data_IF_419590991833
#
_entry.id   IF_419590991833
#
_cell.length_a   1.000
_cell.length_b   1.000
_cell.length_c   1.000
_cell.angle_alpha   90.00
_cell.angle_beta   90.00
_cell.angle_gamma   90.00
#
_symmetry.space_group_name_H-M   'P 1'
#
loop_
_entity.id
_entity.type
_entity.pdbx_description
1 polymer ?
#
# COMPACT_ATOMS: atom_id res chain seq x y z
N UNK A 1 8.46 17.51 -4.43
CA UNK A 1 8.33 16.84 -4.94
C UNK A 1 8.71 16.00 -6.84
N UNK A 2 9.27 17.83 -7.25
CA UNK A 2 9.67 17.76 -8.75
C UNK A 2 11.18 16.63 -8.87
N UNK A 3 11.60 16.17 -8.22
CA UNK A 3 12.81 14.91 -8.27
C UNK A 3 12.31 13.14 -8.52
N UNK A 4 12.37 13.11 -9.49
CA UNK A 4 12.10 11.74 -10.35
C UNK A 4 13.55 11.05 -8.83
N UNK A 5 12.90 10.08 -8.58
CA UNK A 5 14.04 9.08 -7.16
C UNK A 5 15.38 8.21 -8.47
N UNK A 6 16.29 8.51 -8.06
CA UNK A 6 17.59 7.38 -8.33
C UNK A 6 17.58 6.51 -7.11
N UNK A 7 17.35 6.90 -6.29
CA UNK A 7 16.83 5.97 -4.62
C UNK A 7 15.48 6.13 -4.10
N UNK A 8 14.64 4.92 -3.66
CA UNK A 8 13.80 5.24 -2.86
C UNK A 8 13.87 6.51 -2.11
N UNK A 9 12.94 7.10 -1.74
CA UNK A 9 12.73 8.05 -1.08
C UNK A 9 10.72 8.33 -0.03
N UNK A 10 11.37 7.82 1.77
CA UNK A 10 10.62 8.10 2.39
C UNK A 10 9.95 9.43 2.87
N UNK A 11 8.74 10.04 2.36
CA UNK A 11 8.67 11.34 2.38
C UNK A 11 8.14 11.33 3.85
N UNK A 12 7.41 10.46 4.13
CA UNK A 12 6.33 10.02 5.48
C UNK A 12 7.45 10.16 6.53
N UNK A 13 8.87 9.88 6.39
CA UNK A 13 9.51 10.36 7.96
C UNK A 13 9.43 11.34 8.63
N UNK A 14 8.98 12.57 8.01
CA UNK A 14 8.49 14.10 8.92
C UNK A 14 7.32 13.84 9.17
N UNK A 15 6.38 12.60 9.48
CA UNK A 15 4.89 12.95 9.85
C UNK A 15 5.53 11.95 11.22
N UNK A 16 5.01 13.04 12.19
CA UNK A 16 5.46 13.14 13.54
C UNK A 16 4.59 11.97 14.20
N UNK A 17 3.21 11.28 13.71
CA UNK A 17 2.99 10.34 13.93
C UNK A 17 3.02 9.11 14.30
N UNK A 18 3.96 8.73 12.99
CA UNK A 18 5.03 7.18 12.70
C UNK A 18 6.44 7.14 12.69
N UNK A 19 7.08 8.66 13.49
CA UNK A 19 8.48 8.37 13.05
C UNK A 19 9.33 7.80 14.07
N UNK A 20 8.49 7.47 15.16
CA UNK A 20 9.11 6.18 16.25
C UNK A 20 9.64 5.20 15.72
N UNK A 21 9.63 4.56 14.89
CA UNK A 21 10.14 3.37 14.26
C UNK A 21 10.85 4.30 13.03
N UNK A 22 12.53 4.07 13.09
CA UNK A 22 13.49 4.44 12.27
C UNK A 22 13.25 3.03 11.04
N UNK A 23 13.01 1.98 11.12
CA UNK A 23 12.97 1.65 9.89
C UNK A 23 11.76 1.86 9.14
N UNK A 24 10.38 1.93 9.71
CA UNK A 24 9.47 2.22 8.81
C UNK A 24 9.29 3.28 8.00
N UNK A 25 8.69 2.30 6.64
CA UNK A 25 8.54 3.32 5.50
C UNK A 25 7.36 2.77 4.32
N UNK A 26 5.98 3.33 4.99
CA UNK A 26 5.00 3.86 4.91
C UNK A 26 4.54 4.95 4.93
N UNK A 27 3.20 5.01 4.81
CA UNK A 27 2.46 6.78 4.25
C UNK A 27 2.60 7.09 3.05
N UNK A 28 3.83 7.79 2.47
CA UNK A 28 4.30 7.92 1.37
C UNK A 28 5.47 7.77 1.08
N UNK A 29 5.96 7.09 0.22
CA UNK A 29 7.06 6.71 -0.43
C UNK A 29 7.14 6.98 -1.56
N UNK A 30 8.50 7.63 -2.20
CA UNK A 30 9.00 7.65 -3.98
C UNK A 30 10.00 6.61 -4.26
N UNK A 31 9.33 5.78 -5.29
CA UNK A 31 10.57 4.93 -5.72
C UNK A 31 10.65 4.46 -7.25
N UNK A 32 11.55 4.15 -7.40
CA UNK A 32 11.78 4.30 -8.74
C UNK A 32 10.98 3.18 -9.64
N UNK A 33 10.68 3.07 -10.63
CA UNK A 33 9.89 2.23 -11.26
C UNK A 33 11.01 1.05 -11.56
N UNK A 34 12.58 1.16 -11.68
CA UNK A 34 13.40 0.20 -12.01
C UNK A 34 13.33 -0.91 -10.57
N UNK A 35 13.60 0.06 -9.43
CA UNK A 35 13.78 -0.46 -8.27
C UNK A 35 12.33 -1.20 -7.57
N UNK A 36 11.05 -0.82 -8.42
CA UNK A 36 9.53 -0.83 -7.87
C UNK A 36 9.59 -2.32 -8.53
N UNK A 37 9.73 -2.55 -9.29
CA UNK A 37 10.18 -3.79 -10.50
C UNK A 37 11.68 -4.79 -9.85
N UNK A 38 12.15 -4.14 -9.38
CA UNK A 38 13.08 -5.00 -8.72
C UNK A 38 12.79 -6.07 -7.64
N UNK A 39 12.04 -5.14 -7.12
CA UNK A 39 11.83 -5.93 -5.34
C UNK A 39 10.19 -6.48 -5.64
N UNK A 40 9.80 -6.71 -6.83
CA UNK A 40 8.18 -7.38 -7.08
C UNK A 40 7.29 -6.15 -6.46
N UNK A 41 7.37 -5.05 -6.14
CA UNK A 41 6.12 -4.28 -6.11
C UNK A 41 6.08 -4.37 -4.47
N UNK A 42 4.48 -4.40 -3.85
CA UNK A 42 4.12 -4.47 -2.92
C UNK A 42 3.43 -6.00 -3.00
N UNK A 43 3.22 -6.64 -1.89
CA UNK A 43 2.42 -8.07 -1.66
C UNK A 43 1.13 -7.81 -1.90
N UNK A 44 0.48 -9.15 -2.30
CA UNK A 44 -1.19 -9.34 -2.50
C UNK A 44 -1.85 -9.88 -1.76
N UNK A 45 -1.29 -10.41 -0.53
CA UNK A 45 -1.82 -11.52 0.36
C UNK A 45 -1.98 -10.46 1.96
N UNK A 46 -1.82 -9.01 2.04
CA UNK A 46 -1.79 -8.30 3.16
C UNK A 46 -3.24 -7.69 2.51
N UNK A 47 -4.60 -8.26 3.28
CA UNK A 47 -5.77 -7.53 3.44
C UNK A 47 -6.33 -7.05 4.44
N UNK A 48 -6.79 -5.61 4.89
CA UNK A 48 -6.86 -4.63 5.82
C UNK A 48 -5.60 -4.08 6.11
N UNK A 49 -5.69 -3.42 7.49
CA UNK A 49 -4.35 -2.73 7.89
C UNK A 49 -3.28 -3.48 8.07
N UNK A 50 -2.31 -3.01 7.99
CA UNK A 50 -1.17 -3.12 8.44
C UNK A 50 0.01 -4.57 7.78
N UNK A 51 1.04 -4.56 7.67
CA UNK A 51 2.28 -5.48 6.76
C UNK A 51 2.71 -5.53 6.36
N UNK A 52 1.62 -4.41 5.21
CA UNK A 52 2.04 -4.80 3.74
C UNK A 52 3.41 -3.62 3.15
N UNK A 53 3.44 -2.33 4.25
CA UNK A 53 4.75 -1.77 4.14
C UNK A 53 5.86 -2.45 4.78
N UNK A 54 5.65 -3.14 6.02
CA UNK A 54 6.82 -3.80 6.38
C UNK A 54 7.65 -5.13 5.67
N UNK A 55 6.67 -5.75 4.54
CA UNK A 55 7.18 -6.56 3.62
C UNK A 55 7.41 -6.04 2.64
N UNK A 56 7.15 -4.90 2.40
CA UNK A 56 8.09 -3.70 0.99
C UNK A 56 9.09 -3.77 1.47
N UNK A 57 9.32 -2.87 3.08
CA UNK A 57 10.43 -2.36 3.46
C UNK A 57 11.36 -4.53 3.54
N UNK A 58 11.10 -5.11 3.81
CA UNK A 58 11.72 -6.19 3.78
C UNK A 58 12.38 -6.88 2.73
N UNK A 59 11.92 -6.52 1.60
CA UNK A 59 12.05 -6.62 0.09
C UNK A 59 12.85 -5.90 0.01
N UNK A 60 12.99 -4.50 0.25
CA UNK A 60 13.89 -3.56 0.01
C UNK A 60 15.20 -4.02 0.39
N UNK A 61 15.17 -4.53 1.60
CA UNK A 61 16.61 -4.67 2.38
C UNK A 61 17.05 -6.12 2.21
N UNK A 62 15.90 -7.07 1.12
CA UNK A 62 16.72 -8.00 1.19
C UNK A 62 17.39 -7.82 -0.38
N UNK A 63 17.07 -6.89 -1.16
CA UNK A 63 17.88 -6.55 -2.53
C UNK A 63 18.77 -5.80 -2.54
N UNK A 64 19.00 -5.26 -0.80
CA UNK A 64 20.42 -4.00 -0.81
C UNK A 64 19.56 -2.41 -1.54
N UNK A 65 18.58 -2.80 -1.85
CA UNK A 65 17.68 -1.74 -1.84
C UNK A 65 18.00 -0.46 -0.94
N UNK A 66 18.34 0.26 -0.54
CA UNK A 66 18.46 1.70 0.48
C UNK A 66 17.68 2.80 0.07
N UNK A 67 16.87 3.44 0.91
CA UNK A 67 16.40 4.75 0.76
C UNK A 67 16.45 5.78 1.63
N UNK A 68 16.69 7.10 1.23
CA UNK A 68 16.37 8.42 1.71
C UNK A 68 15.15 8.65 2.73
N UNK A 69 15.15 9.93 3.31
CA UNK A 69 14.53 10.87 3.21
C UNK A 69 14.72 12.14 4.10
N UNK A 70 13.33 12.91 4.12
CA UNK A 70 14.15 14.29 4.51
C UNK A 70 14.30 14.50 5.99
N UNK A 71 15.26 15.36 6.21
CA UNK A 71 15.91 15.42 7.32
C UNK A 71 15.35 16.59 8.22
N UNK A 72 14.38 17.30 7.60
CA UNK A 72 13.29 18.63 7.91
C UNK A 72 12.39 18.41 7.36
N UNK A 73 11.14 19.29 7.69
CA UNK A 73 9.93 19.28 7.18
C UNK A 73 8.40 19.08 7.94
N UNK A 74 7.44 18.96 7.45
CA UNK A 74 5.98 18.55 8.27
C UNK A 74 5.05 17.46 6.79
N UNK A 75 4.35 16.91 7.51
CA UNK A 75 3.17 15.92 7.25
C UNK A 75 1.93 16.28 7.59
N UNK A 76 1.11 17.26 7.44
CA UNK A 76 -0.37 17.40 7.60
C UNK A 76 -1.29 16.15 7.31
N UNK A 77 -1.76 15.32 8.39
CA UNK A 77 -2.13 14.47 8.29
C UNK A 77 -3.42 15.04 8.55
N UNK A 78 -4.69 14.44 7.43
CA UNK A 78 -6.07 14.74 7.32
C UNK A 78 -7.03 14.24 8.21
N UNK A 79 -6.40 13.23 9.08
CA UNK A 79 -7.31 12.01 10.26
C UNK A 79 -7.07 12.76 11.03
N UNK A 80 -8.23 13.74 11.53
CA UNK A 80 -8.49 14.27 13.21
C UNK A 80 -8.60 13.16 14.09
N UNK A 81 -7.78 12.48 14.00
CA UNK A 81 -7.14 11.36 15.06
C UNK A 81 -5.44 11.51 15.79
N UNK A 82 -5.27 10.74 16.88
CA UNK A 82 -4.28 11.03 16.95
C UNK A 82 -3.29 9.55 17.06
N UNK A 83 -2.45 9.03 17.13
CA UNK A 83 -1.96 7.59 17.02
C UNK A 83 -2.72 6.59 18.17
N UNK A 84 -2.77 7.19 19.26
CA UNK A 84 -3.49 6.21 20.28
C UNK A 84 -5.00 5.90 19.90
N UNK A 85 -5.72 7.21 19.70
CA UNK A 85 -7.01 7.32 19.12
C UNK A 85 -7.08 6.46 17.94
N UNK A 86 -6.48 5.90 16.78
CA UNK A 86 -6.73 5.12 15.85
C UNK A 86 -6.18 4.41 16.31
N UNK A 87 -4.97 3.58 17.26
CA UNK A 87 -4.86 2.18 17.94
C UNK A 87 -5.86 1.54 18.60
N UNK A 88 -6.32 2.82 19.01
CA UNK A 88 -7.99 2.07 19.78
C UNK A 88 -9.29 2.02 18.91
N UNK A 89 -9.80 2.49 17.96
CA UNK A 89 -10.12 2.51 17.18
C UNK A 89 -10.24 1.27 16.27
N UNK A 90 -8.96 1.02 15.85
CA UNK A 90 -8.45 -0.27 15.15
C UNK A 90 -8.86 -1.67 15.81
N UNK A 91 -8.23 -1.45 17.38
CA UNK A 91 -8.70 -2.34 18.07
C UNK A 91 -10.52 -2.84 18.74
N UNK A 92 -11.21 -1.87 18.41
CA UNK A 92 -12.46 -2.39 18.05
C UNK A 92 -13.09 -2.34 17.02
N UNK A 93 -12.77 -1.98 15.69
CA UNK A 93 -12.40 -2.62 14.77
C UNK A 93 -11.73 -3.73 13.62
N UNK A 94 -11.81 -4.81 14.84
CA UNK A 94 -10.86 -5.71 14.44
C UNK A 94 -11.05 -6.00 12.70
N UNK A 95 -12.18 -5.94 12.31
CA UNK A 95 -12.53 -6.20 11.09
C UNK A 95 -11.50 -5.77 10.09
N UNK A 96 -11.06 -4.46 10.42
CA UNK A 96 -10.49 -3.62 9.12
C UNK A 96 -9.06 -4.00 9.38
N UNK A 97 -8.65 -4.80 10.24
CA UNK A 97 -7.01 -5.41 10.55
C UNK A 97 -6.70 -6.35 9.75
N UNK A 98 -5.49 -6.32 9.07
CA UNK A 98 -4.97 -7.89 8.44
C UNK A 98 -4.94 -8.64 10.00
N UNK A 99 -5.53 -9.55 10.30
CA UNK A 99 -5.31 -9.72 11.46
C UNK A 99 -4.58 -11.46 11.40
N UNK A 100 -3.57 -11.65 10.18
CA UNK A 100 -2.60 -12.76 9.90
C UNK A 100 -0.86 -12.06 9.53
N UNK A 101 -0.94 -10.49 9.78
CA UNK A 101 -0.01 -9.86 9.64
C UNK A 101 1.63 -10.76 9.83
N UNK A 102 1.31 -10.97 10.74
CA UNK A 102 2.33 -11.13 11.32
C UNK A 102 3.18 -12.97 10.70
N UNK A 103 2.55 -14.08 10.43
CA UNK A 103 1.89 -14.98 9.21
C UNK A 103 2.89 -14.71 8.16
N UNK A 104 1.96 -13.96 7.64
CA UNK A 104 1.87 -13.38 5.96
C UNK A 104 3.42 -12.79 6.14
N UNK A 105 4.24 -12.14 6.85
CA UNK A 105 5.55 -11.52 7.03
C UNK A 105 6.43 -12.79 7.33
N UNK A 106 6.48 -14.00 8.48
CA UNK A 106 7.19 -15.10 8.11
C UNK A 106 7.51 -15.99 6.29
N UNK A 107 6.39 -15.48 5.72
CA UNK A 107 6.25 -16.55 4.07
C UNK A 107 7.18 -15.44 3.35
N UNK A 108 7.71 -14.01 3.90
CA UNK A 108 8.55 -13.44 2.97
C UNK A 108 9.41 -14.07 1.78
N UNK A 109 10.54 -14.92 2.85
CA UNK A 109 11.81 -15.52 2.27
C UNK A 109 11.20 -16.64 1.00
N UNK A 110 10.09 -17.21 0.97
CA UNK A 110 9.33 -18.18 -0.06
C UNK A 110 8.63 -17.44 -0.84
N UNK A 111 8.14 -16.35 -0.61
CA UNK A 111 6.74 -15.80 -1.37
C UNK A 111 7.22 -14.02 -2.40
N UNK A 112 8.25 -13.66 -1.77
CA UNK A 112 8.48 -12.27 -2.23
C UNK A 112 8.40 -12.10 -3.84
N UNK A 113 9.23 -13.18 -4.85
CA UNK A 113 9.59 -13.33 -5.44
C UNK A 113 8.32 -14.01 -6.34
N UNK A 114 7.21 -14.10 -6.20
CA UNK A 114 5.68 -14.54 -6.75
C UNK A 114 4.60 -14.17 -6.23
N UNK A 115 4.70 -13.47 -5.13
CA UNK A 115 3.60 -12.69 -4.71
C UNK A 115 4.04 -11.61 -4.74
N UNK A 116 3.83 -10.25 -5.46
CA UNK A 116 3.43 -9.00 -5.78
C UNK A 116 3.15 -8.62 -7.40
N UNK A 117 4.04 -7.33 -7.61
CA UNK A 117 3.80 -7.04 -9.13
C UNK A 117 3.73 -8.42 -10.09
N UNK A 118 4.22 -9.30 -9.88
CA UNK A 118 4.23 -10.49 -10.96
C UNK A 118 3.05 -11.10 -11.03
N UNK A 119 2.13 -11.45 -9.97
CA UNK A 119 0.81 -12.23 -9.76
C UNK A 119 -0.05 -11.19 -9.68
N UNK A 120 0.15 -9.89 -9.68
CA UNK A 120 -1.05 -8.79 -9.51
C UNK A 120 -1.93 -9.55 -11.03
N UNK A 121 -3.76 -9.63 -9.88
CA UNK A 121 -4.53 -9.93 -10.91
C UNK A 121 -5.61 -9.06 -10.56
N UNK A 122 -6.17 -8.42 -11.69
CA UNK A 122 -7.43 -7.30 -11.62
C UNK A 122 -7.96 -6.57 -12.74
N UNK A 123 -8.85 -6.10 -12.45
CA UNK A 123 -9.57 -5.83 -13.80
C UNK A 123 -9.94 -4.23 -13.64
N UNK A 124 -9.80 -3.55 -14.63
CA UNK A 124 -10.23 -2.00 -14.78
C UNK A 124 -11.73 -2.32 -14.85
N UNK A 125 -12.84 -1.45 -14.28
CA UNK A 125 -14.26 -1.45 -14.28
C UNK A 125 -14.24 0.22 -15.07
N UNK A 126 -13.67 1.25 -15.31
CA UNK A 126 -14.30 2.43 -15.14
C UNK A 126 -13.18 3.00 -15.26
N UNK A 127 -12.59 3.91 -15.83
CA UNK A 127 -11.94 5.34 -16.08
C UNK A 127 -12.76 6.51 -15.83
N UNK A 128 -12.30 7.32 -14.84
CA UNK A 128 -12.78 9.11 -15.12
C UNK A 128 -11.95 9.56 -15.08
N UNK A 129 -11.61 10.73 -15.56
CA UNK A 129 -11.01 12.00 -15.66
C UNK A 129 -11.73 13.04 -14.18
N UNK A 130 -10.95 13.05 -13.37
CA UNK A 130 -11.60 14.18 -12.55
C UNK A 130 -11.62 15.52 -12.82
N UNK A 131 -10.69 16.20 -13.71
CA UNK A 131 -10.54 17.07 -14.27
C UNK A 131 -11.21 17.29 -15.41
N UNK A 132 -11.95 18.56 -15.64
CA UNK A 132 -12.84 18.88 -16.77
C UNK A 132 -12.15 18.89 -17.90
N UNK A 133 -12.43 19.20 -18.97
CA UNK A 133 -11.84 19.82 -20.41
C UNK A 133 -11.57 21.04 -20.10
N UNK A 134 -10.04 21.69 -20.46
CA UNK A 134 -9.54 22.86 -20.81
C UNK A 134 -9.34 23.11 -21.72
N UNK A 135 -9.98 24.16 -22.63
CA UNK A 135 -9.81 24.39 -24.24
C UNK A 135 -9.37 23.09 -25.02
N UNK A 136 -11.05 22.63 -24.75
CA UNK A 136 -11.12 21.49 -25.99
C UNK A 136 -10.43 20.53 -25.83
N UNK A 137 -8.99 20.29 -25.11
CA UNK A 137 -8.41 18.96 -24.78
C UNK A 137 -8.43 18.36 -23.19
N UNK A 138 -9.01 17.09 -23.57
CA UNK A 138 -8.39 16.50 -22.32
C UNK A 138 -7.44 16.29 -21.78
N UNK A 139 -7.38 17.08 -20.53
CA UNK A 139 -5.55 17.35 -19.81
C UNK A 139 -6.40 17.22 -18.45
N UNK A 140 -6.63 15.89 -18.08
CA UNK A 140 -6.84 15.99 -16.42
C UNK A 140 -5.13 15.34 -15.28
N UNK A 141 -5.47 16.16 -14.36
CA UNK A 141 -4.07 16.10 -13.18
C UNK A 141 -4.65 15.00 -12.43
N UNK A 142 -5.77 14.34 -12.55
CA UNK A 142 -5.73 13.24 -11.76
C UNK A 142 -7.29 12.59 -12.34
N UNK A 143 -7.05 10.69 -12.71
CA UNK A 143 -7.89 10.05 -12.78
C UNK A 143 -7.79 9.30 -12.21
N UNK A 144 -9.73 9.34 -12.27
CA UNK A 144 -9.90 7.64 -10.90
C UNK A 144 -10.27 6.26 -11.58
N UNK A 145 -8.95 5.35 -11.00
CA UNK A 145 -9.26 4.43 -11.86
C UNK A 145 -9.87 3.37 -11.01
N UNK A 146 -11.52 2.64 -11.53
CA UNK A 146 -12.10 1.81 -10.55
C UNK A 146 -11.98 0.51 -11.06
N UNK A 147 -11.39 -0.60 -10.10
CA UNK A 147 -10.46 -1.44 -10.44
C UNK A 147 -11.80 -2.96 -9.41
N UNK A 148 -11.55 -3.96 -9.89
CA UNK A 148 -11.59 -5.12 -9.30
C UNK A 148 -10.42 -5.81 -9.02
N UNK A 149 -9.97 -6.10 -7.42
CA UNK A 149 -9.22 -6.80 -7.46
C UNK A 149 -9.60 -7.56 -6.65
N UNK A 150 -8.84 -8.67 -7.12
CA UNK A 150 -9.05 -10.39 -7.23
C UNK A 150 -7.93 -11.02 -6.19
N UNK A 151 -8.86 -11.83 -5.42
CA UNK A 151 -7.50 -12.48 -4.04
C UNK A 151 -6.63 -12.89 -5.00
N UNK A 152 -5.74 -13.25 -4.23
CA UNK A 152 -4.58 -13.76 -5.12
C UNK A 152 -4.14 -15.40 -4.59
N UNK A 153 -5.02 -15.72 -5.93
CA UNK A 153 -5.13 -17.29 -5.92
C UNK A 153 -5.81 -17.83 -4.47
N UNK A 154 -5.98 -18.93 -3.79
CA UNK A 154 -5.95 -19.55 -3.03
C UNK A 154 -5.04 -19.44 -1.64
N UNK A 155 -4.42 -17.98 -1.77
CA UNK A 155 -3.88 -17.98 -0.57
C UNK A 155 -4.37 -18.06 0.88
N UNK A 156 -3.92 -18.97 1.72
CA UNK A 156 -4.71 -19.08 3.01
C UNK A 156 -4.68 -17.99 3.49
N UNK A 157 -4.30 -16.71 3.65
CA UNK A 157 -4.71 -15.09 4.02
C UNK A 157 -6.01 -14.88 3.87
N UNK A 158 -6.32 -15.08 2.80
CA UNK A 158 -7.82 -15.17 1.77
C UNK A 158 -8.90 -15.26 2.42
N UNK A 159 -8.91 -16.12 3.60
CA UNK A 159 -9.94 -16.48 4.60
C UNK A 159 -10.20 -16.15 5.77
N UNK A 160 -8.69 -15.14 6.26
CA UNK A 160 -8.17 -14.72 7.73
C UNK A 160 -8.39 -13.45 7.62
N UNK A 161 -7.84 -12.63 6.41
CA UNK A 161 -8.13 -11.21 6.55
C UNK A 161 -9.38 -10.26 6.40
N UNK A 162 -9.61 -9.49 6.57
CA UNK A 162 -11.04 -8.52 6.21
C UNK A 162 -11.28 -8.73 4.91
N UNK A 163 -11.29 -9.77 4.15
CA UNK A 163 -11.88 -10.09 3.36
C UNK A 163 -13.87 -9.94 3.26
N UNK A 164 -14.21 -10.48 4.13
CA UNK A 164 -16.15 -9.78 4.81
C UNK A 164 -16.16 -8.61 4.32
N UNK A 165 -14.88 -7.56 4.54
CA UNK A 165 -15.49 -6.07 4.51
C UNK A 165 -15.17 -5.71 3.08
N UNK A 166 -14.86 -6.35 2.16
CA UNK A 166 -14.22 -5.54 0.48
C UNK A 166 -15.79 -4.86 0.30
N UNK A 167 -16.85 -4.85 1.17
CA UNK A 167 -18.32 -4.66 0.42
C UNK A 167 -18.69 -5.43 -0.21
N UNK A 168 -20.20 -5.34 -0.42
CA UNK A 168 -21.21 -6.32 -1.67
C UNK A 168 -20.51 -6.77 -3.07
N UNK A 169 -19.11 -6.59 -3.37
CA UNK A 169 -18.88 -6.66 -4.57
C UNK A 169 -18.96 -7.72 -5.31
N UNK A 170 -18.76 -8.39 -4.34
CA UNK A 170 -18.80 -10.27 -5.02
C UNK A 170 -20.19 -10.93 -4.78
N UNK A 171 -21.40 -9.87 -4.19
CA UNK A 171 -22.52 -10.79 -4.09
C UNK A 171 -23.30 -10.72 -5.34
N UNK A 172 -22.80 -9.88 -6.41
CA UNK A 172 -23.51 -9.72 -7.77
C UNK A 172 -22.85 -10.50 -8.70
N UNK A 173 -23.29 -12.18 -8.58
CA UNK A 173 -23.30 -13.25 -9.25
C UNK A 173 -24.26 -14.42 -8.72
N UNK A 174 -25.58 -13.87 -8.89
CA UNK A 174 -26.43 -15.04 -9.33
C UNK A 174 -27.39 -15.40 -10.41
#
# INVERSE_FOLDING_TARGET
>A
YAHFPKTPYHIARVWKRYSNNPKYMGGVVSISARDYRRINGYPNTFWGWGGEDDELQLRCEKLGVTWEYPKSGTLLDLEDMDLTEKLQFLRQHKQWKCMVKWEALEEHEKTWKTNGLSDLNYKVLKETPLDGTKDGKVKSHATKITTDVLLNGNHWANDKCAVDFMGDWNKKKK
#
